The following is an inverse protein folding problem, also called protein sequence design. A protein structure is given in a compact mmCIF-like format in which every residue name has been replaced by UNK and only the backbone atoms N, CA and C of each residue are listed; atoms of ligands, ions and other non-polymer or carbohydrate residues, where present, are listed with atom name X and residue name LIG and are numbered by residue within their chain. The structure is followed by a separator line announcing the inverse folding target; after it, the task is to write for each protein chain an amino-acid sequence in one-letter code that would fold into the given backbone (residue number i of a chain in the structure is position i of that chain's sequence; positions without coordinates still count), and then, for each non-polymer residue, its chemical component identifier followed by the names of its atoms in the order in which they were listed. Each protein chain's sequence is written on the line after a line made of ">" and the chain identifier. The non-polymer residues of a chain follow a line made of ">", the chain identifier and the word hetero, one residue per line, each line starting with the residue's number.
data_IF_430538452980
#
_entry.id   IF_430538452980
#
_cell.length_a   1.000
_cell.length_b   1.000
_cell.length_c   1.000
_cell.angle_alpha   90.00
_cell.angle_beta   90.00
_cell.angle_gamma   90.00
#
_symmetry.space_group_name_H-M   'P 1'
#
loop_
_entity.id
_entity.type
_entity.pdbx_description
1 polymer ?
#
# COMPACT_ATOMS: atom_id res chain seq x y z
N UNK A 1 -12.13 19.80 -0.33
CA UNK A 1 -13.69 19.40 0.09
C UNK A 1 -12.88 19.95 2.00
N UNK A 2 -12.26 21.40 2.05
CA UNK A 2 -11.76 21.66 3.43
C UNK A 2 -13.05 22.77 3.64
N UNK A 3 -13.86 22.85 2.92
CA UNK A 3 -14.94 23.70 3.63
C UNK A 3 -16.04 23.12 3.88
N UNK A 4 -16.44 21.88 4.14
CA UNK A 4 -17.32 21.28 5.10
C UNK A 4 -17.03 20.54 6.30
N UNK A 5 -17.29 20.37 7.23
CA UNK A 5 -16.87 19.85 8.30
C UNK A 5 -17.59 18.29 8.16
N UNK A 6 -16.43 17.24 8.94
CA UNK A 6 -16.78 15.44 8.53
C UNK A 6 -16.04 14.86 8.55
N UNK A 7 -15.85 13.42 8.88
CA UNK A 7 -15.43 12.58 9.06
C UNK A 7 -14.11 12.42 7.67
N UNK A 8 -14.05 12.81 6.50
CA UNK A 8 -13.14 12.96 5.33
C UNK A 8 -12.19 13.53 6.01
N UNK A 9 -12.79 14.58 6.83
CA UNK A 9 -10.76 15.65 7.25
C UNK A 9 -10.09 14.36 8.26
N UNK A 10 -10.48 13.53 9.04
CA UNK A 10 -9.68 12.76 9.45
C UNK A 10 -9.60 11.65 8.57
N UNK A 11 -9.88 10.72 7.82
CA UNK A 11 -9.73 10.03 6.95
C UNK A 11 -8.46 10.75 5.83
N UNK A 12 -8.26 11.74 5.51
CA UNK A 12 -7.30 12.50 4.56
C UNK A 12 -6.38 12.53 5.46
N UNK A 13 -6.36 12.62 6.40
CA UNK A 13 -5.24 12.89 7.53
C UNK A 13 -4.73 11.54 7.76
N UNK A 14 -4.60 10.56 8.32
CA UNK A 14 -4.42 9.47 8.36
C UNK A 14 -4.34 8.91 7.23
N UNK A 15 -4.58 9.01 5.67
CA UNK A 15 -4.11 8.68 4.54
C UNK A 15 -2.90 9.27 4.45
N UNK A 16 -2.54 10.40 4.66
CA UNK A 16 -1.11 11.38 4.88
C UNK A 16 -0.38 10.63 5.55
N UNK A 17 -0.62 10.34 7.16
CA UNK A 17 0.28 9.48 7.81
C UNK A 17 0.56 8.31 7.34
N UNK A 18 0.15 7.41 6.53
CA UNK A 18 0.23 6.20 5.95
C UNK A 18 1.07 6.60 4.85
N UNK A 19 0.91 7.40 3.90
CA UNK A 19 1.82 7.89 3.07
C UNK A 19 3.46 8.26 3.65
N UNK A 20 3.61 9.20 4.39
CA UNK A 20 4.38 9.46 5.71
C UNK A 20 5.53 8.39 5.85
N UNK A 21 4.50 7.50 6.68
CA UNK A 21 5.37 6.20 7.01
C UNK A 21 5.56 5.19 5.68
N UNK A 22 5.19 5.05 4.78
CA UNK A 22 5.78 4.60 3.36
C UNK A 22 6.77 5.16 2.81
N UNK A 23 6.95 6.16 3.24
CA UNK A 23 7.62 7.02 2.70
C UNK A 23 9.41 7.18 3.16
N UNK A 24 9.26 6.46 4.65
CA UNK A 24 10.45 6.07 5.68
C UNK A 24 10.81 4.67 5.27
N UNK A 25 9.81 4.04 5.01
CA UNK A 25 9.92 2.49 4.49
C UNK A 25 10.74 2.71 2.87
N UNK A 26 10.28 3.18 1.89
CA UNK A 26 11.01 3.30 0.63
C UNK A 26 12.26 4.24 1.10
N UNK A 27 12.71 4.93 1.77
CA UNK A 27 14.19 5.73 2.12
C UNK A 27 14.62 4.69 2.56
N UNK A 28 14.54 3.57 3.70
CA UNK A 28 15.17 2.15 4.08
C UNK A 28 15.30 1.57 2.65
N UNK A 29 14.66 1.08 2.02
CA UNK A 29 14.64 0.52 0.99
C UNK A 29 16.13 0.52 -0.04
N UNK A 30 15.57 2.19 -0.17
CA UNK A 30 16.59 2.77 -1.73
C UNK A 30 18.29 2.58 -0.64
N UNK A 31 18.53 2.69 0.88
CA UNK A 31 19.83 2.66 0.85
C UNK A 31 20.16 1.35 0.71
N UNK A 32 19.62 0.18 0.33
CA UNK A 32 20.34 -1.42 0.71
C UNK A 32 19.75 -1.32 -0.90
N UNK A 33 19.64 -0.79 -2.06
CA UNK A 33 19.10 -1.08 -3.65
C UNK A 33 20.19 -1.65 -3.83
N UNK A 34 20.21 -2.81 -5.01
CA UNK A 34 21.14 -3.55 -6.33
C UNK A 34 20.38 -3.59 -7.62
N UNK A 35 20.90 -2.48 -7.95
CA UNK A 35 20.10 -2.65 -9.39
C UNK A 35 19.83 -3.48 -10.48
N UNK A 36 20.76 -4.89 -10.06
CA UNK A 36 20.44 -6.49 -10.56
C UNK A 36 20.17 -7.15 -10.02
N UNK A 37 20.23 -6.83 -8.61
CA UNK A 37 18.86 -8.17 -7.90
C UNK A 37 18.00 -7.11 -7.03
N UNK A 38 16.37 -7.23 -7.73
CA UNK A 38 15.29 -6.17 -7.28
C UNK A 38 15.06 -7.18 -5.80
N UNK A 39 14.71 -7.02 -4.69
CA UNK A 39 14.27 -7.77 -3.88
C UNK A 39 12.25 -7.92 -3.88
N UNK A 40 11.99 -6.68 -3.70
CA UNK A 40 10.44 -6.29 -3.76
C UNK A 40 9.82 -5.67 -4.69
N UNK A 41 8.82 -5.40 -4.58
CA UNK A 41 8.08 -3.98 -5.30
C UNK A 41 8.38 -2.84 -5.00
N UNK A 42 9.26 -2.18 -4.16
CA UNK A 42 9.56 -1.32 -3.84
C UNK A 42 10.79 -0.89 -4.97
N UNK A 43 11.83 -2.19 -4.85
CA UNK A 43 13.16 -1.96 -5.91
C UNK A 43 12.39 -2.34 -7.16
N UNK A 44 12.05 -2.58 -7.55
CA UNK A 44 11.48 -3.25 -9.26
C UNK A 44 11.45 -1.63 -9.73
N UNK A 45 10.47 -0.91 -8.69
CA UNK A 45 9.77 0.86 -9.33
C UNK A 45 11.04 1.95 -9.21
N UNK A 46 11.62 1.52 -8.50
CA UNK A 46 12.99 2.46 -8.60
C UNK A 46 14.15 1.83 -9.58
N UNK A 47 14.56 0.53 -9.34
CA UNK A 47 14.78 0.49 -11.17
C UNK A 47 14.45 1.13 -11.86
N UNK A 48 13.08 0.82 -12.46
CA UNK A 48 12.40 1.17 -13.59
C UNK A 48 12.31 2.98 -13.66
N UNK A 49 12.33 3.47 -12.23
CA UNK A 49 12.32 4.70 -12.22
C UNK A 49 13.20 5.40 -12.80
N UNK A 50 14.88 4.61 -12.27
CA UNK A 50 16.38 5.03 -12.71
C UNK A 50 16.37 4.76 -14.16
N UNK A 51 15.51 3.80 -15.22
CA UNK A 51 15.57 3.38 -16.52
C UNK A 51 14.87 4.08 -17.42
N UNK A 52 14.11 5.00 -16.81
CA UNK A 52 12.65 5.90 -17.35
C UNK A 52 13.41 7.59 -16.84
N UNK A 53 14.38 7.60 -16.58
CA UNK A 53 14.91 9.19 -15.93
C UNK A 53 14.58 10.53 -16.85
N UNK A 54 14.46 9.97 -18.09
CA UNK A 54 15.20 11.16 -19.07
C UNK A 54 13.56 10.96 -19.44
N UNK A 55 12.91 10.69 -19.43
CA UNK A 55 11.15 10.25 -20.20
C UNK A 55 10.63 11.57 -19.05
N UNK A 56 10.33 12.16 -20.06
CA UNK A 56 9.74 14.00 -18.63
C UNK A 56 8.19 13.29 -18.59
N UNK A 57 7.18 12.24 -19.49
CA UNK A 57 6.13 11.24 -19.82
C UNK A 57 6.05 10.52 -18.61
N UNK A 58 6.92 9.80 -18.13
CA UNK A 58 7.12 9.14 -17.20
C UNK A 58 5.93 8.77 -15.84
N UNK A 59 5.19 8.19 -15.70
CA UNK A 59 4.93 7.38 -14.65
C UNK A 59 5.33 7.41 -13.46
N UNK A 60 6.56 6.24 -13.38
CA UNK A 60 7.74 6.23 -12.94
C UNK A 60 8.36 7.37 -12.00
N UNK A 61 7.78 7.81 -11.22
CA UNK A 61 8.00 9.32 -10.02
C UNK A 61 7.78 8.58 -8.68
N UNK A 62 8.47 9.19 -7.38
CA UNK A 62 8.57 9.05 -6.16
C UNK A 62 6.86 9.41 -5.74
N UNK A 63 6.26 10.10 -6.34
CA UNK A 63 5.20 10.65 -5.65
C UNK A 63 4.01 9.05 -5.75
N UNK A 64 4.10 8.66 -7.68
CA UNK A 64 3.59 7.51 -7.64
C UNK A 64 3.97 6.26 -6.80
N UNK A 65 5.02 6.10 -7.01
CA UNK A 65 5.31 5.25 -6.06
C UNK A 65 4.49 4.90 -4.68
N UNK A 66 4.61 5.93 -3.73
CA UNK A 66 4.45 6.44 -2.40
C UNK A 66 2.68 5.72 -2.48
N UNK A 67 1.91 6.88 -3.33
CA UNK A 67 0.39 6.64 -3.79
C UNK A 67 -0.05 4.90 -4.10
N UNK A 68 1.27 4.23 -4.96
CA UNK A 68 0.79 2.46 -4.84
C UNK A 68 1.15 1.78 -3.88
N UNK A 69 1.90 2.18 -2.84
CA UNK A 69 2.10 1.53 -2.38
C UNK A 69 0.93 1.64 -1.02
N UNK A 70 0.42 2.22 -0.42
CA UNK A 70 -0.56 2.83 -0.35
C UNK A 70 -1.54 2.45 -0.54
N UNK A 71 -1.89 2.83 -1.84
CA UNK A 71 -3.66 2.24 -2.38
C UNK A 71 -3.04 0.06 -2.40
N UNK A 72 -1.49 -0.09 -2.71
CA UNK A 72 -2.39 -1.87 -2.42
C UNK A 72 -2.27 -2.15 -1.21
N UNK A 73 -1.50 -1.39 0.10
CA UNK A 73 -1.97 -1.75 1.73
C UNK A 73 -3.00 -1.50 2.09
N UNK A 74 -3.95 -0.25 1.35
CA UNK A 74 -5.09 -0.33 1.79
C UNK A 74 -6.23 -1.50 1.41
N UNK A 75 -5.97 -1.45 0.24
CA UNK A 75 -7.10 -2.44 -0.66
C UNK A 75 -6.88 -3.79 0.05
N UNK A 76 -5.60 -4.35 0.45
CA UNK A 76 -5.15 -5.86 0.59
C UNK A 76 -5.95 -5.84 2.12
N UNK A 77 -5.15 -5.14 3.16
CA UNK A 77 -5.92 -5.32 4.28
C UNK A 77 -7.25 -5.25 4.95
N UNK A 78 -7.64 -3.78 4.52
CA UNK A 78 -9.12 -4.17 4.38
C UNK A 78 -10.45 -5.48 3.87
N UNK A 79 -10.11 -5.59 2.65
CA UNK A 79 -10.36 -6.77 2.32
C UNK A 79 -10.16 -7.74 2.71
N UNK A 80 -9.07 -8.52 3.26
CA UNK A 80 -8.60 -9.81 3.67
C UNK A 80 -8.78 -9.71 5.57
N UNK A 81 -8.61 -8.35 6.08
CA UNK A 81 -8.98 -8.56 7.43
C UNK A 81 -11.00 -9.04 7.47
N UNK A 82 -11.57 -8.47 6.72
CA UNK A 82 -13.13 -8.48 6.81
C UNK A 82 -13.24 -9.97 6.23
N UNK A 83 -13.01 -10.24 5.00
CA UNK A 83 -13.31 -11.67 4.61
C UNK A 83 -12.98 -12.90 5.74
N UNK A 84 -11.77 -12.95 6.23
CA UNK A 84 -10.85 -13.65 7.47
C UNK A 84 -12.08 -13.29 8.47
N UNK A 85 -12.54 -12.36 8.93
CA UNK A 85 -13.46 -12.08 10.19
C UNK A 85 -14.55 -12.73 9.87
N UNK A 86 -15.70 -12.47 8.83
CA UNK A 86 -16.82 -13.23 8.27
C UNK A 86 -16.72 -14.77 8.53
N UNK A 87 -15.46 -15.21 7.85
CA UNK A 87 -15.21 -16.68 7.72
C UNK A 87 -14.73 -17.13 8.81
N UNK A 88 -14.41 -16.90 10.29
CA UNK A 88 -14.38 -17.32 11.49
C UNK A 88 -15.50 -16.84 11.98
N UNK A 89 -16.32 -16.19 11.67
CA UNK A 89 -17.94 -16.02 12.08
C UNK A 89 -19.16 -16.65 11.64
N UNK A 90 -18.78 -17.34 10.44
CA UNK A 90 -19.17 -18.21 9.75
C UNK A 90 -19.03 -19.61 10.18
N UNK A 91 -17.65 -20.12 9.95
CA UNK A 91 -17.06 -21.02 11.03
C UNK A 91 -17.89 -21.39 12.76
N UNK A 92 -17.99 -20.39 13.53
CA UNK A 92 -18.75 -20.31 14.65
C UNK A 92 -20.09 -20.56 14.82
N UNK A 93 -20.68 -20.37 13.57
CA UNK A 93 -22.14 -20.63 13.62
C UNK A 93 -22.34 -21.63 12.56
N UNK A 94 -21.64 -22.48 12.14
CA UNK A 94 -22.46 -23.31 11.38
C UNK A 94 -21.11 -24.84 11.92
N UNK A 95 -20.75 -24.96 13.22
CA UNK A 95 -19.40 -26.29 13.49
C UNK A 95 -19.49 -27.10 13.04
N UNK A 96 -20.53 -28.09 12.17
CA UNK A 96 -20.92 -28.76 10.97
C UNK A 96 -20.20 -28.23 10.00
N UNK A 97 -19.72 -27.36 9.45
CA UNK A 97 -18.88 -26.68 8.08
C UNK A 97 -17.68 -26.81 8.59
N UNK A 98 -17.32 -26.61 9.97
CA UNK A 98 -16.05 -26.19 10.49
C UNK A 98 -15.15 -27.55 10.66
N UNK A 99 -15.84 -28.66 11.42
CA UNK A 99 -15.54 -30.28 11.86
C UNK A 99 -15.31 -31.30 10.81
N UNK A 100 -15.75 -30.77 9.34
CA UNK A 100 -15.67 -32.06 8.30
C UNK A 100 -14.33 -31.51 7.97
#
# INVERSE_FOLDING_TARGET
>A
MSYVPGPHHKAVSLSKEMVEFVAEIVKSCQQTLHLSKPRHFVDCFLIKMEKEKDDPNTEFNMKNLLYTIHNLFIAATESLKTTLGHALLILLKYPEVEGK
#
